data_IF_995022485852
#
_entry.id   IF_995022485852
#
_cell.length_a   1.000
_cell.length_b   1.000
_cell.length_c   1.000
_cell.angle_alpha   90.00
_cell.angle_beta   90.00
_cell.angle_gamma   90.00
#
_symmetry.space_group_name_H-M   'P 1'
#
loop_
_entity.id
_entity.type
_entity.pdbx_description
1 polymer ?
#
# COMPACT_ATOMS: atom_id res chain seq x y z
N UNK A 1 -9.97 -1.45 36.48
CA UNK A 1 -9.47 -0.38 36.28
C UNK A 1 -7.84 -0.62 36.55
N UNK A 2 -7.39 -1.11 37.88
CA UNK A 2 -6.32 -1.57 37.54
C UNK A 2 -5.22 -1.70 36.79
N UNK A 3 -5.99 -3.09 36.26
CA UNK A 3 -5.31 -4.42 35.14
C UNK A 3 -5.49 -3.24 33.41
N UNK A 4 -6.45 -2.69 33.60
CA UNK A 4 -6.20 -1.38 32.01
C UNK A 4 -5.26 -0.21 32.22
N UNK A 5 -5.08 0.15 33.19
CA UNK A 5 -3.98 1.25 33.71
C UNK A 5 -2.48 0.38 33.40
N UNK A 6 -2.37 -0.68 34.05
CA UNK A 6 -1.34 -1.12 33.63
C UNK A 6 -0.80 -1.56 32.72
N UNK A 7 -1.98 -2.41 31.28
CA UNK A 7 -1.70 -2.15 29.77
C UNK A 7 -1.59 -1.05 28.99
N UNK A 8 -2.14 -0.08 29.73
CA UNK A 8 -1.47 1.69 29.00
C UNK A 8 -0.09 1.97 29.43
N UNK A 9 0.01 1.63 30.42
CA UNK A 9 1.52 2.50 30.92
C UNK A 9 2.95 1.82 30.08
N UNK A 10 2.30 -0.14 29.82
CA UNK A 10 3.02 -1.02 29.27
C UNK A 10 3.06 -0.16 27.92
N UNK A 11 2.17 -0.33 26.65
CA UNK A 11 1.95 -0.06 25.79
C UNK A 11 2.72 1.93 25.49
N UNK A 12 2.48 2.26 26.52
CA UNK A 12 3.48 3.64 26.36
C UNK A 12 4.88 3.63 26.01
N UNK A 13 5.48 2.73 27.52
CA UNK A 13 6.68 2.70 27.23
C UNK A 13 7.27 2.41 26.18
N UNK A 14 6.37 1.07 25.18
CA UNK A 14 6.86 0.69 23.95
C UNK A 14 6.88 2.12 22.95
N UNK A 15 6.53 3.11 23.10
CA UNK A 15 5.86 4.17 21.91
C UNK A 15 7.03 5.20 22.25
N UNK A 16 6.96 5.15 23.20
CA UNK A 16 8.13 6.55 23.53
C UNK A 16 9.22 6.25 23.37
N UNK A 17 10.20 5.46 23.52
CA UNK A 17 11.50 5.14 23.41
C UNK A 17 12.23 4.60 22.08
N UNK A 18 11.46 4.89 20.88
CA UNK A 18 12.14 4.93 19.26
C UNK A 18 13.07 6.04 19.46
N UNK A 19 14.38 5.70 19.12
CA UNK A 19 15.22 6.80 19.06
C UNK A 19 15.51 7.98 19.91
N UNK A 20 16.49 7.15 20.91
CA UNK A 20 17.71 8.08 20.72
C UNK A 20 18.54 7.41 20.76
N UNK A 21 19.46 8.31 20.10
CA UNK A 21 21.26 7.78 19.47
C UNK A 21 21.81 8.36 21.06
N UNK A 22 21.98 7.96 22.12
CA UNK A 22 23.09 8.18 23.16
C UNK A 22 24.64 7.74 22.51
N UNK A 23 25.36 8.41 22.37
CA UNK A 23 26.91 8.18 22.10
C UNK A 23 27.28 7.13 23.51
N UNK A 24 27.34 5.82 23.40
CA UNK A 24 27.83 5.18 24.44
C UNK A 24 27.11 4.06 24.97
N UNK A 25 26.24 3.65 24.21
CA UNK A 25 25.27 2.58 24.20
C UNK A 25 25.50 1.29 25.08
N UNK A 26 25.16 1.39 26.45
CA UNK A 26 25.35 -0.14 27.05
C UNK A 26 24.43 -0.42 26.59
N UNK A 27 24.54 -1.49 25.98
CA UNK A 27 23.95 -3.28 25.78
C UNK A 27 22.83 -3.35 26.27
N UNK A 28 21.81 -3.28 26.40
CA UNK A 28 20.82 -3.31 27.04
C UNK A 28 20.28 -5.24 27.26
N UNK A 29 20.98 -5.71 28.46
CA UNK A 29 20.59 -6.98 28.57
C UNK A 29 19.50 -6.66 29.45
N UNK A 30 18.82 -7.94 28.47
CA UNK A 30 17.09 -8.20 29.11
C UNK A 30 17.33 -9.67 29.70
N UNK A 31 16.73 -9.97 31.13
CA UNK A 31 16.55 -11.04 31.85
C UNK A 31 15.98 -12.40 31.62
N UNK A 32 15.01 -11.97 30.23
CA UNK A 32 14.13 -12.54 29.82
C UNK A 32 14.62 -13.34 28.13
N UNK A 33 15.61 -12.49 27.48
CA UNK A 33 16.32 -12.95 26.22
C UNK A 33 17.47 -13.90 26.41
N UNK A 34 18.17 -13.88 27.30
CA UNK A 34 19.23 -14.78 27.14
C UNK A 34 19.00 -16.43 27.47
N UNK A 35 19.74 -17.06 26.02
CA UNK A 35 19.08 -18.10 25.43
C UNK A 35 18.52 -18.21 24.52
N UNK A 36 17.41 -17.28 24.36
CA UNK A 36 16.09 -16.98 23.53
C UNK A 36 16.89 -17.14 21.71
N UNK A 37 15.98 -17.71 20.87
CA UNK A 37 16.35 -18.10 19.64
C UNK A 37 16.77 -16.97 18.88
N UNK A 38 15.76 -15.56 19.49
CA UNK A 38 15.81 -14.40 19.01
C UNK A 38 16.75 -13.30 19.44
N UNK A 39 17.68 -13.51 20.50
CA UNK A 39 18.40 -13.16 21.80
C UNK A 39 19.39 -11.78 20.97
N UNK A 40 20.12 -12.47 19.98
CA UNK A 40 21.09 -11.45 18.94
C UNK A 40 20.10 -10.41 18.06
N UNK A 41 18.94 -10.65 17.33
CA UNK A 41 18.25 -10.00 17.00
C UNK A 41 17.99 -8.60 17.40
N UNK A 42 17.21 -8.81 19.14
CA UNK A 42 16.76 -7.95 19.83
C UNK A 42 17.66 -7.47 20.44
N UNK A 43 18.98 -7.91 20.93
CA UNK A 43 20.21 -7.65 21.04
C UNK A 43 20.94 -5.74 20.20
N UNK A 44 20.75 -6.84 18.97
CA UNK A 44 21.21 -5.75 17.66
C UNK A 44 19.98 -4.23 17.81
N UNK A 45 18.61 -4.37 17.80
CA UNK A 45 17.95 -3.71 17.44
C UNK A 45 17.58 -2.89 18.77
N UNK A 46 17.89 -2.95 20.19
CA UNK A 46 17.80 -2.52 20.97
C UNK A 46 19.00 -1.68 21.50
N UNK A 47 19.89 -2.31 21.36
CA UNK A 47 21.67 -1.91 20.73
C UNK A 47 21.47 -0.38 20.16
N UNK A 48 20.35 -0.19 18.94
CA UNK A 48 20.38 1.21 18.81
C UNK A 48 19.27 1.70 18.54
N UNK A 49 18.46 1.20 19.95
CA UNK A 49 17.57 2.15 20.31
C UNK A 49 16.61 1.90 19.68
N UNK A 50 16.36 1.07 18.53
CA UNK A 50 15.16 1.11 17.41
C UNK A 50 13.87 0.58 18.07
N UNK A 51 14.00 -0.61 18.91
CA UNK A 51 12.65 -1.41 19.48
C UNK A 51 13.38 -1.63 21.06
N UNK A 52 12.48 -1.50 21.99
CA UNK A 52 13.09 -1.35 23.39
C UNK A 52 12.26 -2.31 24.18
N UNK A 53 12.39 -2.69 25.84
CA UNK A 53 11.97 -3.42 26.77
C UNK A 53 11.60 -2.55 27.64
N UNK A 54 10.68 -2.74 28.74
CA UNK A 54 10.21 -2.26 29.59
C UNK A 54 10.69 -3.08 30.63
N UNK A 55 11.33 -2.36 31.72
CA UNK A 55 11.40 -2.61 33.26
C UNK A 55 12.61 -3.94 33.25
N UNK A 56 13.63 -4.06 32.52
CA UNK A 56 14.53 -4.66 32.42
C UNK A 56 13.73 -6.31 31.72
N UNK A 57 13.07 -5.84 31.07
CA UNK A 57 12.26 -7.32 30.06
C UNK A 57 11.95 -6.63 28.65
N UNK A 58 11.92 -6.92 27.75
CA UNK A 58 11.61 -7.25 26.45
C UNK A 58 10.33 -7.92 25.78
N UNK A 59 10.03 -8.76 27.08
CA UNK A 59 8.98 -10.02 26.78
C UNK A 59 8.86 -10.38 25.30
N UNK A 60 9.96 -11.41 25.01
CA UNK A 60 10.36 -11.90 23.58
C UNK A 60 8.69 -12.96 23.00
N UNK A 61 8.18 -13.16 24.00
CA UNK A 61 6.89 -14.04 23.64
C UNK A 61 5.34 -13.62 23.93
N UNK A 62 5.54 -12.23 24.19
CA UNK A 62 4.63 -11.26 24.28
C UNK A 62 3.68 -10.91 22.51
N UNK A 63 2.73 -11.08 22.55
CA UNK A 63 2.14 -11.21 21.32
C UNK A 63 2.08 -9.54 20.85
N UNK A 64 1.74 -9.22 19.91
CA UNK A 64 1.83 -8.24 19.10
C UNK A 64 -0.05 -7.45 18.76
N UNK A 65 -0.44 -6.43 18.87
CA UNK A 65 -1.64 -5.90 18.68
C UNK A 65 -0.97 -5.29 16.84
N UNK A 66 -2.23 -5.29 16.28
CA UNK A 66 -2.10 -4.88 14.57
C UNK A 66 -1.83 -3.49 15.15
N UNK A 67 -2.01 -2.10 15.88
CA UNK A 67 -1.71 -0.96 16.74
C UNK A 67 -0.23 -0.74 16.88
N UNK A 68 0.30 -1.81 17.83
CA UNK A 68 1.69 -1.73 17.81
C UNK A 68 2.41 -1.92 16.68
N UNK A 69 1.89 -3.13 15.83
CA UNK A 69 3.12 -3.12 14.82
C UNK A 69 2.60 -2.14 13.35
N UNK A 70 1.34 -1.51 14.28
CA UNK A 70 1.14 -0.04 12.72
C UNK A 70 2.47 1.10 13.44
N UNK A 71 2.42 0.99 14.75
CA UNK A 71 3.00 2.32 15.52
C UNK A 71 4.53 1.68 15.09
N UNK A 72 5.05 1.00 15.18
CA UNK A 72 6.71 0.62 14.78
C UNK A 72 6.65 0.46 13.24
N UNK A 73 6.22 0.33 12.78
CA UNK A 73 5.96 0.43 10.92
C UNK A 73 6.31 2.19 10.53
N UNK A 74 5.05 2.78 11.13
CA UNK A 74 4.88 3.75 11.35
C UNK A 74 6.57 4.95 11.40
N UNK A 75 6.82 4.63 12.65
CA UNK A 75 7.79 5.36 12.86
C UNK A 75 8.92 4.72 12.48
N UNK A 76 9.29 3.83 12.31
CA UNK A 76 10.68 3.10 11.37
C UNK A 76 10.91 3.77 10.13
N UNK A 77 9.70 3.62 9.33
CA UNK A 77 10.04 4.45 8.32
C UNK A 77 9.22 5.76 8.01
N UNK A 78 9.32 6.51 9.03
CA UNK A 78 9.40 7.69 9.14
C UNK A 78 8.27 8.03 8.14
N UNK A 79 7.10 7.57 8.46
CA UNK A 79 5.60 7.33 7.30
C UNK A 79 5.66 9.14 7.91
N UNK A 80 4.86 9.84 6.85
CA UNK A 80 4.34 10.96 7.08
C UNK A 80 2.97 10.94 7.58
N UNK A 81 2.37 12.48 8.12
CA UNK A 81 1.05 12.46 8.58
C UNK A 81 -0.21 12.41 7.46
N UNK A 82 -0.76 11.54 8.14
CA UNK A 82 -2.03 10.80 6.84
C UNK A 82 -3.54 11.77 7.36
N UNK A 83 -4.44 11.56 6.32
CA UNK A 83 -5.59 11.44 6.82
C UNK A 83 -6.44 10.55 7.34
N UNK A 84 -7.65 10.55 8.17
CA UNK A 84 -8.15 9.53 8.80
C UNK A 84 -8.60 8.85 7.19
N UNK A 85 -8.34 7.68 7.11
CA UNK A 85 -8.79 6.42 6.88
C UNK A 85 -9.88 5.70 6.75
N UNK A 86 -10.89 6.37 7.63
CA UNK A 86 -12.46 6.33 7.57
C UNK A 86 -12.36 4.55 8.61
N UNK A 87 -11.83 4.40 9.38
CA UNK A 87 -11.79 2.97 9.66
C UNK A 87 -12.90 3.40 11.04
N UNK A 88 -13.61 2.51 11.37
CA UNK A 88 -15.14 3.20 12.59
C UNK A 88 -14.50 2.65 14.09
N UNK A 89 -13.42 1.88 14.22
CA UNK A 89 -12.67 1.31 15.08
C UNK A 89 -11.18 1.74 15.50
N UNK A 90 -10.98 3.21 14.64
CA UNK A 90 -9.57 3.77 14.67
C UNK A 90 -10.10 5.22 15.08
N UNK A 91 -10.18 5.34 16.81
CA UNK A 91 -10.93 6.45 17.11
C UNK A 91 -9.82 7.78 17.46
N UNK A 92 -10.18 8.93 17.36
CA UNK A 92 -9.27 10.24 17.42
C UNK A 92 -8.28 10.08 18.61
N UNK A 93 -9.00 9.97 19.52
CA UNK A 93 -8.56 10.15 20.98
C UNK A 93 -7.65 8.67 21.53
N UNK A 94 -7.24 7.68 20.21
CA UNK A 94 -6.21 6.36 20.36
C UNK A 94 -5.11 6.85 19.90
N UNK A 95 -4.45 6.04 21.15
CA UNK A 95 -2.89 6.50 20.58
C UNK A 95 -2.30 5.89 19.94
N UNK A 96 -3.01 5.17 19.25
CA UNK A 96 -2.74 4.30 17.31
C UNK A 96 -3.24 5.11 16.88
N UNK A 97 -4.44 6.17 16.47
CA UNK A 97 -4.59 6.53 15.40
C UNK A 97 -4.07 7.11 14.72
N UNK A 98 -2.94 8.12 14.81
CA UNK A 98 -2.22 8.67 13.96
C UNK A 98 -1.17 7.72 12.80
N UNK A 99 -1.12 6.45 13.54
CA UNK A 99 0.28 5.58 12.90
C UNK A 99 -1.10 4.51 12.23
N UNK A 100 -1.99 4.54 12.68
CA UNK A 100 -2.61 3.38 11.88
C UNK A 100 -3.30 4.42 10.28
N UNK A 101 -3.43 5.69 11.03
CA UNK A 101 -4.03 6.29 9.57
C UNK A 101 -2.22 6.16 8.13
N UNK A 102 -1.33 6.81 8.94
CA UNK A 102 0.11 6.54 8.06
C UNK A 102 0.21 5.64 7.62
N UNK A 103 -0.16 4.23 8.20
CA UNK A 103 0.45 2.82 7.75
C UNK A 103 -1.07 2.67 6.40
N UNK A 104 -2.14 3.19 6.78
CA UNK A 104 -3.15 2.93 5.81
C UNK A 104 -2.48 4.39 4.07
N UNK A 105 -2.45 4.88 4.01
CA UNK A 105 -2.06 6.18 3.01
C UNK A 105 -1.26 5.49 2.59
N UNK A 106 0.08 4.83 3.44
CA UNK A 106 1.20 4.18 2.97
C UNK A 106 0.55 2.80 2.15
N UNK A 107 -0.17 2.24 1.91
CA UNK A 107 -0.61 1.10 1.58
C UNK A 107 -0.24 -0.20 2.74
N UNK A 108 0.23 -0.22 3.39
CA UNK A 108 0.73 -0.93 4.33
C UNK A 108 -0.45 -1.76 5.05
N UNK A 109 -0.88 -0.53 5.44
CA UNK A 109 -2.72 -1.18 6.08
C UNK A 109 -3.94 -1.44 5.34
N UNK A 110 -4.65 -2.01 4.95
CA UNK A 110 -6.34 -2.48 3.98
C UNK A 110 -7.06 -2.31 5.09
N UNK A 111 -7.36 -2.61 6.52
CA UNK A 111 -8.06 -3.18 7.31
C UNK A 111 -8.77 -4.69 6.89
N UNK A 112 -9.73 -4.90 7.28
CA UNK A 112 -10.44 -5.62 7.53
C UNK A 112 -11.29 -6.46 6.10
N UNK A 113 -11.84 -5.29 5.59
CA UNK A 113 -12.90 -5.12 4.35
C UNK A 113 -14.04 -4.73 5.08
N UNK A 114 -14.33 -4.97 6.32
CA UNK A 114 -15.71 -4.70 7.00
C UNK A 114 -15.69 -3.31 7.40
N UNK A 115 -14.58 -2.31 6.82
CA UNK A 115 -13.93 -0.68 7.42
C UNK A 115 -13.49 -0.68 9.09
N UNK A 116 -12.98 -1.93 9.56
CA UNK A 116 -12.23 -2.05 10.74
C UNK A 116 -10.77 -2.12 10.21
N UNK A 117 -10.28 -2.19 11.37
CA UNK A 117 -8.94 -2.77 11.51
C UNK A 117 -8.32 -3.65 12.75
N UNK A 118 -9.56 -3.23 14.02
CA UNK A 118 -8.95 -4.39 14.96
C UNK A 118 -7.87 -4.10 15.72
N UNK A 119 -7.94 -2.27 16.04
CA UNK A 119 -5.87 -2.31 16.69
C UNK A 119 -5.29 -2.95 17.61
N UNK A 120 -6.65 -3.24 18.42
CA UNK A 120 -6.16 -3.44 20.00
C UNK A 120 -6.19 -4.99 19.96
N UNK A 121 -6.74 -5.55 19.02
CA UNK A 121 -6.47 -7.22 18.49
C UNK A 121 -4.95 -7.80 18.68
N UNK A 122 -4.89 -9.10 18.81
CA UNK A 122 -3.75 -9.70 18.58
C UNK A 122 -3.67 -9.97 17.54
N UNK A 123 -2.44 -9.57 16.26
CA UNK A 123 -2.42 -9.50 14.53
C UNK A 123 -1.72 -11.08 14.34
N UNK A 124 -2.73 -11.76 13.79
CA UNK A 124 -2.10 -13.50 13.02
C UNK A 124 -0.86 -12.64 12.19
N UNK A 125 0.02 -14.10 12.28
CA UNK A 125 1.48 -14.30 11.68
C UNK A 125 1.53 -13.54 9.86
N UNK A 126 0.11 -13.96 9.48
CA UNK A 126 0.30 -13.69 8.10
C UNK A 126 -0.16 -12.38 7.68
N UNK A 127 -1.03 -11.54 8.70
CA UNK A 127 -1.31 -10.50 8.33
C UNK A 127 -0.13 -9.37 8.49
N UNK A 128 0.74 -9.99 10.01
CA UNK A 128 1.76 -9.36 9.87
C UNK A 128 3.07 -9.48 9.11
N UNK A 129 2.85 -10.33 8.55
CA UNK A 129 3.57 -10.80 7.31
C UNK A 129 3.50 -9.97 5.84
N UNK A 130 2.53 -9.39 5.64
CA UNK A 130 1.69 -8.90 4.64
C UNK A 130 2.03 -7.08 4.96
N UNK A 131 1.51 -6.90 6.22
CA UNK A 131 2.20 -5.52 6.36
C UNK A 131 3.73 -5.19 6.24
N UNK A 132 4.68 -6.48 6.81
CA UNK A 132 5.81 -5.94 6.60
C UNK A 132 6.47 -6.34 5.44
N UNK A 133 5.68 -7.10 4.07
CA UNK A 133 6.10 -7.37 3.20
C UNK A 133 5.61 -5.81 2.19
N UNK A 134 4.49 -5.70 2.32
CA UNK A 134 4.66 -3.95 2.10
C UNK A 134 5.31 -2.38 2.39
N UNK A 135 5.46 -2.54 3.60
CA UNK A 135 6.11 -1.50 4.69
C UNK A 135 7.97 -2.13 3.69
N UNK A 136 8.23 -3.12 3.82
CA UNK A 136 9.31 -3.30 3.00
C UNK A 136 9.62 -2.97 1.53
N UNK A 137 8.42 -2.78 0.56
CA UNK A 137 8.30 -3.01 -0.47
C UNK A 137 8.38 -3.91 -1.97
N UNK A 138 7.98 -4.87 -0.81
CA UNK A 138 8.29 -6.32 -1.44
C UNK A 138 7.01 -6.56 -1.92
N UNK A 139 7.08 -6.67 -3.18
CA UNK A 139 5.70 -7.53 -4.82
C UNK A 139 5.24 -8.86 -4.12
N UNK A 140 4.06 -9.03 -4.41
CA UNK A 140 3.48 -10.59 -3.97
C UNK A 140 3.74 -11.24 -4.96
N UNK A 141 4.00 -12.49 -4.90
CA UNK A 141 4.21 -13.83 -5.84
C UNK A 141 3.06 -13.77 -6.41
N UNK A 142 2.83 -14.02 -7.96
CA UNK A 142 1.44 -14.26 -8.62
C UNK A 142 1.37 -15.78 -8.58
N UNK A 143 2.18 -16.67 -8.98
CA UNK A 143 2.38 -17.94 -8.37
C UNK A 143 2.98 -18.78 -6.75
N UNK A 144 2.83 -18.34 -6.31
CA UNK A 144 3.10 -18.37 -4.84
C UNK A 144 3.27 -20.16 -4.95
N UNK A 145 4.14 -20.48 -4.39
CA UNK A 145 4.99 -22.18 -4.13
C UNK A 145 4.82 -21.80 -2.72
N UNK A 146 3.74 -22.82 -2.13
CA UNK A 146 4.13 -22.87 -0.56
C UNK A 146 4.21 -24.22 -0.17
N UNK A 147 4.10 -25.36 -1.15
CA UNK A 147 3.99 -26.78 -1.08
C UNK A 147 5.05 -27.51 0.37
N UNK A 148 6.12 -26.67 0.55
CA UNK A 148 7.07 -27.40 1.50
C UNK A 148 6.15 -27.41 2.78
N UNK A 149 5.17 -26.27 3.14
CA UNK A 149 4.54 -26.23 4.28
C UNK A 149 3.26 -27.00 4.45
N UNK A 150 3.13 -28.06 5.11
CA UNK A 150 1.93 -28.68 6.01
C UNK A 150 0.42 -28.08 6.12
N UNK A 151 0.56 -26.50 6.69
CA UNK A 151 0.07 -25.84 7.07
C UNK A 151 -0.56 -24.52 5.28
N UNK A 152 0.46 -24.49 4.47
CA UNK A 152 0.31 -23.59 3.66
C UNK A 152 -1.51 -23.79 3.16
N UNK A 153 -2.34 -24.42 3.38
CA UNK A 153 -3.77 -24.22 3.17
C UNK A 153 -4.48 -23.69 3.82
N UNK A 154 -3.41 -23.22 4.76
CA UNK A 154 -4.48 -22.16 5.85
C UNK A 154 -3.40 -20.95 5.75
N UNK A 155 -3.08 -20.51 4.79
CA UNK A 155 -2.32 -18.93 4.44
C UNK A 155 -3.85 -18.91 3.55
N UNK A 156 -4.19 -17.92 3.96
CA UNK A 156 -5.32 -17.01 3.59
C UNK A 156 -4.90 -16.39 1.86
N UNK A 157 -5.68 -16.23 0.94
CA UNK A 157 -5.94 -15.86 -0.76
C UNK A 157 -4.62 -14.84 -0.60
N UNK A 158 -5.46 -13.80 -0.14
CA UNK A 158 -5.09 -12.04 0.44
C UNK A 158 -3.26 -12.19 0.75
N UNK A 159 -2.98 -13.18 1.49
CA UNK A 159 -1.75 -13.56 1.79
C UNK A 159 -0.36 -13.98 1.24
N UNK A 160 -0.71 -14.97 0.24
CA UNK A 160 -0.40 -16.29 0.20
C UNK A 160 0.75 -15.66 -1.14
N UNK A 161 0.89 -14.52 -1.91
CA UNK A 161 1.52 -14.13 -2.79
C UNK A 161 2.78 -13.52 -1.86
N UNK A 162 2.85 -12.87 -0.71
CA UNK A 162 3.46 -12.11 0.16
C UNK A 162 4.24 -12.62 0.88
N UNK A 163 3.30 -13.80 1.52
CA UNK A 163 4.07 -14.82 2.49
C UNK A 163 5.47 -15.68 1.62
N UNK A 164 5.10 -16.00 0.39
CA UNK A 164 6.18 -16.44 -0.56
C UNK A 164 7.02 -15.65 -0.68
N UNK A 165 7.17 -14.57 -1.37
CA UNK A 165 8.47 -13.54 -1.27
C UNK A 165 8.80 -13.32 -0.34
N UNK A 166 8.48 -12.86 0.68
CA UNK A 166 9.35 -13.27 2.08
C UNK A 166 10.26 -14.08 2.38
N UNK A 167 9.68 -15.25 2.13
CA UNK A 167 10.20 -16.74 1.94
C UNK A 167 11.05 -16.93 1.37
N UNK A 168 11.23 -16.73 -0.24
CA UNK A 168 11.94 -16.36 -1.39
C UNK A 168 13.21 -15.25 -0.98
N UNK A 169 12.45 -14.22 -0.39
CA UNK A 169 13.78 -13.23 -0.05
C UNK A 169 14.66 -13.65 1.52
N UNK A 170 14.89 -14.63 1.90
CA UNK A 170 14.89 -14.99 2.99
C UNK A 170 14.78 -14.93 4.63
N UNK A 171 13.79 -13.60 4.68
CA UNK A 171 13.30 -13.29 5.32
C UNK A 171 12.19 -13.66 6.53
N UNK A 172 11.65 -14.22 5.50
CA UNK A 172 10.75 -14.90 6.60
C UNK A 172 10.91 -16.97 6.69
N UNK A 173 10.72 -17.59 7.50
CA UNK A 173 10.83 -18.73 7.35
C UNK A 173 9.81 -19.62 8.16
N UNK A 174 9.50 -20.73 8.50
CA UNK A 174 8.49 -21.86 9.46
C UNK A 174 8.93 -20.70 10.52
N UNK A 175 7.89 -21.64 11.07
CA UNK A 175 7.62 -21.63 13.11
C UNK A 175 8.63 -23.04 13.20
N UNK A 176 8.53 -23.63 12.22
CA UNK A 176 9.32 -25.27 12.81
C UNK A 176 9.90 -25.23 10.80
N UNK A 177 10.86 -26.72 10.71
CA UNK A 177 11.15 -26.52 9.04
C UNK A 177 10.20 -26.83 8.41
N UNK A 178 8.45 -27.21 8.00
CA UNK A 178 7.44 -27.33 7.79
C UNK A 178 6.13 -26.64 7.97
N UNK A 179 6.64 -26.00 8.81
CA UNK A 179 4.88 -25.08 9.56
C UNK A 179 5.28 -23.88 9.59
N UNK A 180 3.89 -23.16 9.02
CA UNK A 180 4.32 -21.51 8.60
C UNK A 180 3.61 -20.90 9.61
N UNK A 181 2.31 -21.54 10.57
CA UNK A 181 1.72 -21.54 11.77
C UNK A 181 0.61 -20.20 11.33
N UNK A 182 0.54 -19.33 9.71
CA UNK A 182 -0.04 -18.61 9.37
C UNK A 182 -1.18 -17.95 10.51
N UNK A 183 -2.05 -18.63 10.78
CA UNK A 183 -3.20 -18.05 11.97
C UNK A 183 -2.73 -17.66 13.16
N UNK A 184 -1.62 -18.18 13.58
CA UNK A 184 -0.94 -17.59 15.32
C UNK A 184 -0.83 -16.52 14.73
N UNK A 185 -1.11 -16.10 16.05
CA UNK A 185 -0.66 -14.64 16.54
C UNK A 185 0.98 -14.57 16.51
N UNK A 186 1.53 -13.21 16.00
CA UNK A 186 2.89 -13.00 16.36
C UNK A 186 3.54 -12.33 17.23
N UNK A 187 4.86 -13.19 17.77
CA UNK A 187 5.02 -12.69 18.51
C UNK A 187 6.68 -11.18 18.30
N UNK A 188 6.42 -10.71 19.62
CA UNK A 188 7.68 -9.94 19.83
C UNK A 188 8.83 -10.28 19.07
N UNK A 189 9.45 -10.94 19.15
CA UNK A 189 10.56 -11.91 19.19
C UNK A 189 10.77 -12.34 17.59
N UNK A 190 9.64 -12.38 16.99
CA UNK A 190 9.05 -13.07 15.11
C UNK A 190 9.17 -11.92 15.00
N UNK A 191 8.72 -10.77 14.95
CA UNK A 191 8.67 -9.94 14.52
C UNK A 191 9.68 -8.57 14.53
N UNK A 192 10.77 -8.65 15.39
CA UNK A 192 12.00 -8.18 15.12
C UNK A 192 12.62 -9.11 14.76
N UNK A 193 13.08 -10.19 14.71
CA UNK A 193 13.98 -11.39 13.77
C UNK A 193 13.11 -10.92 12.16
N UNK A 194 12.05 -11.10 12.17
CA UNK A 194 11.71 -10.83 10.14
C UNK A 194 11.84 -9.29 9.95
N UNK A 195 12.19 -8.23 10.54
CA UNK A 195 12.92 -6.66 10.56
C UNK A 195 14.13 -7.04 10.52
N UNK A 196 15.05 -7.50 11.32
CA UNK A 196 16.56 -7.85 11.56
C UNK A 196 17.22 -8.40 10.12
N UNK A 197 16.44 -9.39 9.74
CA UNK A 197 16.84 -9.99 8.51
C UNK A 197 16.18 -9.30 7.11
N UNK A 198 15.27 -8.18 7.30
CA UNK A 198 14.83 -7.90 5.99
C UNK A 198 15.56 -6.37 5.70
N UNK A 199 16.95 -5.93 6.66
CA UNK A 199 17.67 -5.36 6.83
C UNK A 199 19.07 -5.91 5.71
N UNK A 200 19.50 -5.19 5.07
CA UNK A 200 20.33 -6.42 3.85
C UNK A 200 21.74 -5.00 4.48
N UNK A 201 21.61 -4.49 5.21
CA UNK A 201 23.12 -3.08 5.27
C UNK A 201 22.77 -2.76 6.41
N UNK A 202 23.57 -2.95 7.54
CA UNK A 202 23.94 -1.88 8.77
C UNK A 202 24.58 -1.32 8.58
N UNK A 203 24.27 0.50 8.92
CA UNK A 203 25.62 1.42 8.81
C UNK A 203 25.67 2.25 9.81
N UNK A 204 26.44 1.32 10.92
CA UNK A 204 26.45 1.88 12.69
C UNK A 204 27.99 2.73 12.95
N UNK A 205 28.38 2.92 12.06
CA UNK A 205 29.96 3.51 12.45
C UNK A 205 29.19 4.70 11.64
N UNK A 206 30.29 6.13 12.54
CA UNK A 206 30.28 7.35 12.02
C UNK A 206 31.34 7.56 10.90
N UNK A 207 30.80 8.06 10.05
CA UNK A 207 32.06 8.50 8.70
C UNK A 207 32.07 7.62 8.40
N UNK A 208 31.65 6.49 8.33
CA UNK A 208 31.99 5.09 7.51
C UNK A 208 31.28 5.44 6.03
N UNK A 209 31.71 4.30 5.09
CA UNK A 209 31.52 4.37 3.68
C UNK A 209 30.95 2.54 3.71
N UNK A 210 29.69 2.68 3.64
CA UNK A 210 29.34 1.24 3.40
C UNK A 210 28.82 1.08 1.81
N UNK A 211 28.97 -0.08 1.28
CA UNK A 211 28.34 -0.67 -0.08
C UNK A 211 27.10 -0.93 0.21
N UNK A 212 26.00 -0.90 -0.36
CA UNK A 212 24.59 -1.24 -0.71
C UNK A 212 24.62 -2.12 -1.56
N UNK A 213 25.17 -3.54 -2.05
CA UNK A 213 24.31 -4.15 -3.18
C UNK A 213 23.73 -5.03 -3.36
N UNK A 214 22.48 -5.26 -2.04
CA UNK A 214 21.60 -5.80 -1.59
C UNK A 214 20.12 -5.30 -2.04
N UNK A 215 19.50 -5.69 -2.46
CA UNK A 215 17.85 -5.44 -2.38
C UNK A 215 16.78 -5.84 -1.35
N UNK A 216 16.31 -4.45 -0.92
CA UNK A 216 15.84 -4.55 0.57
C UNK A 216 16.50 -3.13 1.31
N UNK A 217 15.97 -3.08 2.77
CA UNK A 217 16.41 -2.17 3.92
C UNK A 217 17.68 -1.63 4.39
N UNK A 218 18.04 -0.42 3.70
CA UNK A 218 19.52 -0.23 4.38
C UNK A 218 19.37 0.62 5.73
N UNK A 219 19.58 0.08 7.15
CA UNK A 219 19.33 0.49 8.04
C UNK A 219 20.61 1.92 8.75
N UNK A 220 20.89 3.17 8.78
CA UNK A 220 21.50 3.99 9.12
C UNK A 220 21.25 4.42 10.25
N UNK A 221 22.36 4.08 11.42
CA UNK A 221 22.40 4.57 12.73
C UNK A 221 23.31 5.34 13.51
N UNK A 222 24.34 5.59 12.40
CA UNK A 222 25.10 6.78 12.65
C UNK A 222 25.62 7.22 11.63
N UNK A 223 25.87 8.95 12.66
CA UNK A 223 26.61 10.16 11.52
C UNK A 223 27.11 9.66 10.32
N UNK A 224 27.15 10.69 9.83
CA UNK A 224 28.38 10.89 8.34
C UNK A 224 28.56 9.64 7.61
N UNK A 225 27.32 9.17 6.92
CA UNK A 225 27.36 7.76 6.92
C UNK A 225 27.59 7.85 4.87
N UNK A 226 28.44 6.92 4.43
CA UNK A 226 28.47 7.00 2.95
C UNK A 226 27.83 6.15 2.19
N UNK A 227 26.74 5.40 2.15
CA UNK A 227 26.36 4.71 1.47
C UNK A 227 26.53 4.59 -0.19
N UNK A 228 26.87 3.90 -0.83
CA UNK A 228 27.69 3.58 -2.16
C UNK A 228 26.74 2.30 -3.21
N UNK A 229 26.73 1.97 -4.37
CA UNK A 229 26.11 1.20 -5.00
C UNK A 229 24.98 0.82 -4.40
N UNK A 230 23.91 1.53 -3.84
CA UNK A 230 22.56 1.27 -3.66
C UNK A 230 21.70 0.96 -5.04
N UNK A 231 21.18 0.00 -5.28
CA UNK A 231 20.55 -0.38 -5.98
C UNK A 231 19.27 0.59 -6.23
N UNK A 232 18.56 1.03 -7.53
CA UNK A 232 17.18 1.34 -7.20
C UNK A 232 16.15 0.73 -6.86
N UNK A 233 15.26 1.61 -6.03
CA UNK A 233 14.52 1.13 -5.17
C UNK A 233 14.68 0.71 -3.85
N UNK A 234 16.09 0.63 -3.61
CA UNK A 234 17.05 0.44 -2.05
C UNK A 234 15.81 1.46 -1.20
N UNK A 235 15.45 0.95 0.03
CA UNK A 235 14.67 1.90 0.81
C UNK A 235 16.05 2.53 1.59
N UNK A 236 16.51 3.39 2.63
CA UNK A 236 17.26 3.61 3.37
C UNK A 236 16.56 4.22 4.17
N UNK A 237 16.49 3.60 5.77
CA UNK A 237 15.57 4.39 7.24
C UNK A 237 17.11 5.10 7.44
N UNK A 238 16.70 6.22 8.10
CA UNK A 238 17.84 6.69 9.10
C UNK A 238 17.22 6.92 10.19
N UNK A 239 18.00 6.68 11.38
CA UNK A 239 17.73 6.28 12.65
C UNK A 239 17.68 7.89 12.65
N UNK A 240 17.41 8.37 14.29
CA UNK A 240 16.99 9.55 14.73
C UNK A 240 18.37 10.10 15.58
N UNK A 241 18.51 11.01 14.57
CA UNK A 241 20.06 11.47 15.24
C UNK A 241 21.47 11.25 14.67
N UNK A 242 20.85 10.21 13.32
CA UNK A 242 21.91 9.95 12.52
C UNK A 242 21.96 11.31 11.45
N UNK A 243 22.87 11.80 11.41
CA UNK A 243 22.92 12.77 10.60
C UNK A 243 23.41 12.92 9.18
N UNK A 244 23.64 13.77 7.99
CA UNK A 244 25.59 13.97 7.42
C UNK A 244 25.42 12.97 6.22
N UNK A 245 24.05 11.72 5.88
CA UNK A 245 23.95 11.08 5.27
C UNK A 245 24.38 11.05 3.43
N UNK A 246 25.20 10.69 3.18
CA UNK A 246 25.34 10.84 1.39
C UNK A 246 25.03 9.17 1.01
N UNK A 247 24.42 8.74 -0.15
CA UNK A 247 23.52 8.10 -1.25
C UNK A 247 23.87 8.23 -2.47
N UNK A 248 24.86 7.38 -3.28
CA UNK A 248 25.32 7.45 -4.17
C UNK A 248 26.02 8.76 -4.78
N UNK A 249 26.67 8.92 -3.56
CA UNK A 249 27.49 10.77 -3.76
C UNK A 249 26.53 11.80 -4.13
N UNK A 250 25.02 11.78 -3.53
CA UNK A 250 24.33 12.66 -2.99
C UNK A 250 23.64 13.08 -1.78
N UNK A 251 23.65 14.48 -0.87
CA UNK A 251 23.02 14.42 0.20
C UNK A 251 22.00 14.52 0.14
N UNK A 252 21.51 13.52 1.29
CA UNK A 252 19.87 13.12 1.80
C UNK A 252 19.35 13.49 3.14
N UNK A 253 18.04 13.80 3.40
CA UNK A 253 17.73 14.53 4.78
C UNK A 253 17.75 12.81 5.35
N UNK A 254 17.84 13.33 6.53
CA UNK A 254 17.36 12.34 7.65
C UNK A 254 16.17 12.29 8.13
N UNK A 255 15.17 12.90 7.92
CA UNK A 255 13.44 13.20 8.64
C UNK A 255 12.56 12.00 7.84
N UNK A 256 13.10 11.61 6.63
CA UNK A 256 11.96 10.78 6.11
C UNK A 256 13.07 9.61 5.52
N UNK A 257 12.09 8.53 5.58
CA UNK A 257 12.87 7.22 4.58
C UNK A 257 13.32 7.60 3.21
N UNK A 258 14.58 7.50 2.82
CA UNK A 258 15.01 7.74 1.08
C UNK A 258 14.96 6.49 0.41
N UNK A 259 14.18 6.50 -0.53
CA UNK A 259 14.28 5.61 -1.50
C UNK A 259 14.86 6.02 -2.62
N UNK A 260 15.95 4.82 -3.21
CA UNK A 260 16.82 5.28 -4.22
C UNK A 260 16.21 5.07 -5.68
N UNK A 261 15.83 6.47 -6.40
CA UNK A 261 15.29 6.78 -7.32
C UNK A 261 15.58 6.25 -8.58
N UNK A 262 14.77 5.76 -9.21
CA UNK A 262 14.91 4.77 -10.56
C UNK A 262 15.77 5.62 -11.85
N UNK A 263 16.45 5.02 -12.44
CA UNK A 263 17.19 6.17 -13.57
C UNK A 263 16.33 5.90 -13.96
N UNK A 264 15.57 6.83 -14.87
CA UNK A 264 15.33 6.77 -16.08
C UNK A 264 16.35 7.50 -16.94
N UNK A 265 16.75 7.23 -17.65
CA UNK A 265 17.70 7.48 -19.01
C UNK A 265 16.42 8.07 -19.98
N UNK A 266 16.18 9.66 -19.20
CA UNK A 266 15.31 10.51 -20.32
C UNK A 266 16.17 11.82 -20.44
N UNK A 267 16.69 12.00 -21.56
CA UNK A 267 17.83 13.35 -21.90
C UNK A 267 16.80 14.34 -21.97
N UNK A 268 16.92 15.43 -20.77
CA UNK A 268 16.23 16.49 -20.85
C UNK A 268 16.64 17.13 -19.47
N UNK A 269 17.52 18.24 -20.01
CA UNK A 269 18.12 19.15 -18.32
C UNK A 269 16.79 20.22 -18.39
N UNK A 270 16.53 20.21 -16.97
CA UNK A 270 16.05 21.11 -16.01
C UNK A 270 16.46 21.45 -14.86
N UNK A 271 17.24 22.45 -14.60
CA UNK A 271 17.60 22.86 -13.34
C UNK A 271 16.47 23.67 -12.16
N UNK A 272 16.87 22.82 -11.17
CA UNK A 272 15.81 23.35 -9.54
C UNK A 272 15.80 22.53 -8.94
N UNK A 273 16.40 23.16 -7.53
CA UNK A 273 16.31 22.20 -6.30
C UNK A 273 16.27 21.10 -5.58
N UNK A 274 16.91 20.10 -5.66
CA UNK A 274 16.57 18.73 -5.43
C UNK A 274 16.12 18.40 -4.14
N UNK A 275 14.96 18.09 -4.02
CA UNK A 275 14.42 17.00 -3.39
C UNK A 275 13.79 16.10 -4.12
N UNK A 276 13.92 14.74 -3.09
CA UNK A 276 13.47 13.45 -3.78
C UNK A 276 12.13 13.22 -3.13
N UNK A 277 11.39 12.80 -4.95
CA UNK A 277 10.20 13.24 -4.75
C UNK A 277 9.73 11.50 -4.42
N UNK A 278 8.68 11.53 -3.66
CA UNK A 278 8.26 10.33 -3.56
C UNK A 278 6.17 10.51 -3.64
N UNK A 279 5.93 9.87 -4.52
CA UNK A 279 4.72 9.93 -5.12
C UNK A 279 3.91 9.28 -4.43
N UNK A 280 2.40 9.56 -3.97
CA UNK A 280 1.17 8.90 -3.83
C UNK A 280 0.25 8.80 -5.05
N UNK A 281 -0.17 7.67 -5.59
CA UNK A 281 -0.84 7.28 -6.84
C UNK A 281 -2.41 7.05 -6.50
N UNK A 282 -2.89 8.06 -7.28
CA UNK A 282 -4.51 8.17 -7.49
C UNK A 282 -5.10 7.84 -8.30
N UNK A 283 -6.25 6.40 -8.15
CA UNK A 283 -6.78 6.64 -9.45
C UNK A 283 -7.56 7.87 -9.94
N UNK A 284 -8.04 7.97 -10.89
CA UNK A 284 -8.21 9.07 -11.87
C UNK A 284 -9.70 8.94 -12.17
N UNK A 285 -10.05 7.22 -12.36
CA UNK A 285 -11.36 7.03 -12.80
C UNK A 285 -11.64 6.67 -14.24
N UNK A 286 -10.90 7.03 -15.13
CA UNK A 286 -10.81 7.46 -16.39
C UNK A 286 -9.63 6.21 -17.04
N UNK A 287 -9.22 5.29 -16.80
CA UNK A 287 -8.17 4.29 -16.91
C UNK A 287 -6.76 5.12 -16.73
N UNK A 288 -6.65 6.08 -15.73
CA UNK A 288 -5.64 6.58 -15.64
C UNK A 288 -5.22 6.89 -14.00
N UNK A 289 -4.10 6.85 -13.96
CA UNK A 289 -3.63 7.05 -12.46
C UNK A 289 -2.71 8.87 -12.24
N UNK A 290 -2.47 9.38 -11.14
CA UNK A 290 -1.80 10.64 -10.95
C UNK A 290 -1.04 10.30 -10.36
N UNK A 291 0.13 10.43 -10.06
CA UNK A 291 1.54 10.54 -9.05
C UNK A 291 1.52 11.96 -7.97
N UNK A 292 1.42 12.35 -6.73
CA UNK A 292 1.40 13.70 -6.17
C UNK A 292 2.32 13.33 -6.14
N UNK A 293 3.45 14.44 -5.96
CA UNK A 293 4.42 14.77 -5.12
C UNK A 293 3.80 14.72 -3.27
N UNK A 294 4.49 13.87 -2.38
CA UNK A 294 4.33 14.57 -1.53
C UNK A 294 4.64 15.55 -0.77
N UNK A 295 5.89 16.15 -0.74
CA UNK A 295 6.60 17.15 -0.38
C UNK A 295 6.24 18.44 -0.60
N UNK A 296 5.62 18.36 -2.19
CA UNK A 296 5.19 19.77 -2.32
C UNK A 296 4.07 20.06 -3.62
N UNK A 297 3.00 19.16 -3.27
CA UNK A 297 1.87 18.69 -4.30
C UNK A 297 1.73 18.58 -5.41
N UNK A 298 3.09 18.70 -5.75
CA UNK A 298 3.57 18.17 -7.31
C UNK A 298 2.82 17.37 -7.84
N UNK A 299 1.70 17.65 -9.16
CA UNK A 299 1.09 16.16 -10.01
C UNK A 299 2.29 15.50 -10.97
N UNK A 300 2.09 14.92 -11.38
CA UNK A 300 2.42 14.16 -12.67
C UNK A 300 1.53 14.15 -13.62
N UNK A 301 1.80 14.10 -14.64
CA UNK A 301 0.63 13.66 -16.01
C UNK A 301 0.30 12.08 -15.65
N UNK A 302 -1.42 12.35 -15.54
CA UNK A 302 -1.73 11.49 -15.77
C UNK A 302 -1.56 9.91 -16.79
N UNK A 303 -1.10 8.53 -15.96
CA UNK A 303 -0.38 7.58 -16.74
C UNK A 303 -1.46 6.75 -16.88
N UNK A 304 -1.65 5.80 -18.32
CA UNK A 304 -2.41 4.90 -17.81
C UNK A 304 -2.00 3.81 -17.21
N UNK A 305 -3.41 2.84 -16.35
CA UNK A 305 -3.16 2.07 -15.42
C UNK A 305 -2.33 0.79 -16.36
N UNK A 306 -1.56 0.36 -15.32
CA UNK A 306 -0.88 -1.06 -15.62
C UNK A 306 -1.28 -2.05 -14.91
N UNK A 307 -2.20 -3.45 -15.80
CA UNK A 307 -3.41 -4.22 -15.65
C UNK A 307 -2.37 -5.41 -15.10
N UNK A 308 -0.86 -5.55 -14.85
CA UNK A 308 -0.09 -6.71 -14.38
C UNK A 308 -0.43 -6.96 -13.30
N UNK A 309 -1.23 -6.07 -12.46
CA UNK A 309 -1.17 -6.60 -10.87
C UNK A 309 -2.03 -7.90 -10.61
N UNK A 310 -2.19 -8.22 -9.38
CA UNK A 310 -3.31 -9.02 -8.68
C UNK A 310 -4.49 -9.12 -9.39
N UNK A 311 -5.39 -9.92 -10.01
CA UNK A 311 -6.71 -10.20 -10.39
C UNK A 311 -6.83 -8.80 -11.82
N UNK A 312 -5.80 -8.93 -12.24
CA UNK A 312 -5.73 -7.36 -13.91
C UNK A 312 -5.46 -6.01 -13.00
N UNK A 313 -5.59 -5.32 -11.72
CA UNK A 313 -5.52 -4.35 -11.22
C UNK A 313 -4.11 -3.56 -11.46
N UNK A 314 -4.27 -2.28 -11.07
CA UNK A 314 -3.05 -1.56 -11.14
C UNK A 314 -1.88 -2.18 -10.51
N UNK A 315 -1.07 -1.76 -10.99
CA UNK A 315 0.57 -2.11 -9.84
C UNK A 315 0.65 -1.15 -9.28
N UNK A 316 0.51 0.45 -9.61
CA UNK A 316 0.81 1.21 -9.58
C UNK A 316 -0.29 1.74 -8.18
N UNK A 317 -1.55 2.34 -8.74
CA UNK A 317 -2.52 2.82 -7.80
C UNK A 317 -3.66 1.39 -6.86
N UNK A 318 -3.21 0.52 -7.24
CA UNK A 318 -4.30 -0.61 -7.17
C UNK A 318 -5.67 -0.45 -7.28
N UNK A 319 -6.08 0.00 -8.74
CA UNK A 319 -6.98 0.73 -8.96
C UNK A 319 -8.09 -0.83 -9.46
N UNK A 320 -8.95 -1.35 -9.05
CA UNK A 320 -9.75 -2.43 -9.64
C UNK A 320 -10.41 -2.65 -10.99
N UNK A 321 -9.56 -1.75 -11.72
CA UNK A 321 -9.68 -1.79 -13.30
C UNK A 321 -8.78 -2.99 -13.74
N UNK A 322 -9.61 -3.76 -14.92
CA UNK A 322 -9.23 -4.52 -15.55
C UNK A 322 -8.73 -4.32 -17.15
N UNK A 323 -7.98 -4.94 -17.11
CA UNK A 323 -7.90 -4.89 -19.34
C UNK A 323 -9.40 -5.17 -19.75
N UNK A 324 -10.16 -5.68 -19.25
CA UNK A 324 -11.75 -5.82 -19.56
C UNK A 324 -12.49 -4.81 -19.26
N UNK A 325 -11.93 -4.01 -18.45
CA UNK A 325 -12.98 -3.23 -18.45
C UNK A 325 -13.15 -2.04 -19.05
N UNK A 326 -14.54 -1.76 -19.31
CA UNK A 326 -14.88 -0.69 -19.96
C UNK A 326 -15.54 0.91 -19.49
N UNK A 327 -15.96 0.86 -18.29
CA UNK A 327 -16.56 1.76 -17.85
C UNK A 327 -16.52 1.99 -15.69
N UNK A 328 -16.35 2.98 -15.43
CA UNK A 328 -16.38 2.93 -14.35
C UNK A 328 -17.45 3.88 -13.70
N UNK A 329 -18.04 4.02 -12.31
CA UNK A 329 -18.71 4.32 -11.81
C UNK A 329 -18.53 5.06 -10.53
N UNK A 330 -17.97 6.47 -10.29
CA UNK A 330 -17.82 7.53 -9.42
C UNK A 330 -18.62 7.33 -8.24
N UNK A 331 -19.08 6.92 -6.64
CA UNK A 331 -19.41 7.21 -5.58
C UNK A 331 -19.41 8.72 -5.39
N UNK A 332 -20.87 8.57 -4.22
CA UNK A 332 -20.70 9.90 -3.60
C UNK A 332 -19.50 9.65 -3.27
N UNK A 333 -18.73 9.12 -2.37
CA UNK A 333 -17.64 8.90 -1.16
C UNK A 333 -16.31 9.49 -2.05
N UNK A 334 -16.04 9.22 -3.28
CA UNK A 334 -15.04 9.09 -4.27
C UNK A 334 -14.69 7.60 -4.75
N UNK A 335 -15.17 6.55 -4.07
CA UNK A 335 -14.72 5.86 -4.82
C UNK A 335 -14.98 5.07 -6.22
N UNK A 336 -14.22 4.67 -6.76
CA UNK A 336 -14.40 3.94 -8.31
C UNK A 336 -14.74 2.68 -8.39
N UNK A 337 -15.91 2.27 -9.04
CA UNK A 337 -15.72 0.84 -9.11
C UNK A 337 -15.85 0.24 -10.99
N UNK A 338 -15.38 -0.73 -11.58
CA UNK A 338 -15.14 -1.22 -12.55
C UNK A 338 -15.87 -2.06 -13.19
N UNK A 339 -16.67 -2.01 -14.43
CA UNK A 339 -17.71 -2.36 -15.17
C UNK A 339 -17.08 -3.25 -16.35
N UNK A 340 -17.36 -4.45 -16.63
CA UNK A 340 -16.91 -4.88 -17.99
C UNK A 340 -17.32 -4.61 -19.07
N UNK A 341 -18.94 -3.87 -18.72
CA UNK A 341 -20.00 -3.70 -19.97
C UNK A 341 -20.16 -2.36 -19.40
N UNK A 342 -20.95 -1.07 -20.06
CA UNK A 342 -21.85 0.05 -19.90
C UNK A 342 -22.77 -0.36 -19.40
N UNK A 343 -23.30 -1.23 -19.84
CA UNK A 343 -25.00 -1.84 -19.38
C UNK A 343 -24.44 -1.78 -17.62
N UNK A 344 -23.70 -2.33 -17.66
CA UNK A 344 -23.66 -2.89 -16.26
C UNK A 344 -23.25 -1.52 -15.43
N UNK A 345 -22.30 -1.04 -15.54
CA UNK A 345 -21.83 0.43 -15.12
C UNK A 345 -23.20 1.38 -14.86
N UNK A 346 -24.11 1.57 -15.69
CA UNK A 346 -25.27 2.31 -16.23
C UNK A 346 -26.65 1.91 -14.91
N UNK A 347 -26.72 0.01 -14.78
CA UNK A 347 -27.66 0.11 -14.37
C UNK A 347 -26.93 0.11 -12.66
N UNK A 348 -25.79 -0.04 -12.32
CA UNK A 348 -25.37 0.26 -10.51
C UNK A 348 -25.17 1.35 -10.31
N UNK A 349 -25.04 2.47 -11.67
CA UNK A 349 -25.18 3.76 -10.77
C UNK A 349 -26.44 4.50 -10.34
N UNK A 350 -25.86 5.68 -9.45
CA UNK A 350 -27.31 6.06 -8.68
C UNK A 350 -27.29 7.58 -9.30
N UNK A 351 -28.16 8.48 -9.04
CA UNK A 351 -28.97 9.75 -9.11
C UNK A 351 -27.63 10.24 -8.36
N UNK A 352 -27.03 11.20 -9.19
CA UNK A 352 -25.50 11.99 -9.18
C UNK A 352 -24.22 11.52 -9.44
N UNK A 353 -24.26 10.20 -9.79
CA UNK A 353 -23.25 9.49 -9.54
C UNK A 353 -22.78 10.52 -11.30
N UNK A 354 -21.22 9.64 -11.36
CA UNK A 354 -20.50 9.64 -12.69
C UNK A 354 -20.16 8.64 -13.23
N UNK A 355 -20.71 8.23 -14.12
CA UNK A 355 -20.01 7.18 -15.49
C UNK A 355 -18.93 7.78 -16.18
N UNK A 356 -17.56 7.02 -16.57
CA UNK A 356 -17.07 7.13 -16.95
C UNK A 356 -16.78 6.40 -18.12
N UNK A 357 -16.38 6.52 -19.41
CA UNK A 357 -15.97 5.56 -20.09
C UNK A 357 -14.40 5.11 -20.34
N UNK A 358 -13.65 3.96 -20.18
CA UNK A 358 -12.34 4.00 -19.84
C UNK A 358 -11.98 3.58 -21.21
N UNK A 359 -12.51 2.44 -21.93
CA UNK A 359 -12.57 2.10 -23.27
C UNK A 359 -13.55 2.45 -24.30
N UNK A 360 -13.61 2.24 -25.45
CA UNK A 360 -14.34 2.43 -26.82
C UNK A 360 -15.68 1.14 -26.20
N UNK A 361 -16.97 1.41 -26.78
CA UNK A 361 -17.86 0.36 -26.07
C UNK A 361 -18.49 0.04 -27.99
N UNK A 362 -19.44 -0.84 -27.41
CA UNK A 362 -20.44 -1.56 -28.85
C UNK A 362 -21.76 -1.82 -28.02
N UNK A 363 -23.05 -0.93 -28.39
CA UNK A 363 -24.17 -1.51 -28.03
C UNK A 363 -24.81 -2.03 -28.56
N UNK A 364 -25.55 -3.03 -28.60
CA UNK A 364 -26.30 -3.73 -29.75
C UNK A 364 -28.24 -3.63 -29.50
N UNK A 365 -27.95 -3.37 -28.11
CA UNK A 365 -29.31 -3.02 -27.43
C UNK A 365 -29.45 -1.39 -27.09
N UNK A 366 -30.68 -1.19 -27.13
CA UNK A 366 -30.66 0.41 -26.19
C UNK A 366 -31.01 0.19 -24.96
N UNK A 367 -30.15 1.14 -24.09
CA UNK A 367 -29.68 1.23 -22.69
C UNK A 367 -30.59 1.98 -22.18
N UNK A 368 -31.64 1.68 -21.25
CA UNK A 368 -32.17 3.01 -20.67
C UNK A 368 -31.57 3.27 -19.39
N UNK A 369 -32.13 4.81 -19.14
CA UNK A 369 -31.46 5.54 -18.01
C UNK A 369 -32.32 6.48 -18.17
N UNK A 370 -32.91 5.97 -16.43
CA UNK A 370 -33.51 6.34 -15.54
C UNK A 370 -33.31 6.90 -13.93
N UNK A 371 -32.18 7.25 -14.54
CA UNK A 371 -31.59 7.81 -13.30
C UNK A 371 -31.40 9.13 -13.64
N UNK A 372 -30.70 10.71 -13.05
CA UNK A 372 -30.09 11.44 -13.21
C UNK A 372 -28.47 11.36 -13.05
N UNK A 373 -27.97 11.60 -13.98
CA UNK A 373 -26.40 10.73 -13.57
C UNK A 373 -25.60 11.83 -15.12
N UNK A 374 -23.92 11.85 -14.82
CA UNK A 374 -23.07 12.16 -15.58
C UNK A 374 -22.91 10.94 -16.29
N UNK A 375 -22.74 11.01 -17.75
CA UNK A 375 -21.92 10.33 -18.57
C UNK A 375 -21.30 10.48 -19.14
N UNK A 376 -19.88 10.35 -19.04
CA UNK A 376 -18.64 10.41 -19.45
C UNK A 376 -18.20 10.30 -20.27
N UNK A 377 -17.93 10.06 -21.33
CA UNK A 377 -17.28 9.66 -22.12
C UNK A 377 -16.04 9.47 -22.60
N UNK A 378 -15.24 10.49 -22.42
CA UNK A 378 -13.70 10.60 -21.99
C UNK A 378 -12.99 10.43 -22.97
N UNK A 379 -13.43 10.92 -23.82
CA UNK A 379 -12.88 10.78 -25.43
C UNK A 379 -13.00 9.36 -25.79
N UNK A 380 -13.92 8.68 -25.69
CA UNK A 380 -14.25 7.46 -25.93
C UNK A 380 -15.39 7.53 -27.13
N UNK A 381 -15.76 6.36 -27.62
CA UNK A 381 -16.65 6.04 -28.27
C UNK A 381 -17.99 4.87 -28.09
N UNK A 382 -18.97 5.52 -28.24
CA UNK A 382 -20.57 4.34 -28.22
C UNK A 382 -20.71 4.19 -29.43
N UNK A 383 -20.33 2.90 -29.87
CA UNK A 383 -21.02 2.72 -31.18
C UNK A 383 -22.06 1.54 -31.27
N UNK A 384 -23.13 1.78 -31.83
CA UNK A 384 -24.59 1.45 -31.84
C UNK A 384 -25.02 1.01 -33.31
N UNK A 385 -25.11 -0.77 -33.17
CA UNK A 385 -25.64 -1.44 -34.04
C UNK A 385 -26.75 -1.54 -33.84
N UNK A 386 -27.50 -1.87 -33.07
CA UNK A 386 -28.81 -2.34 -33.38
C UNK A 386 -29.28 -3.70 -33.55
N UNK A 387 -28.69 -4.48 -33.31
CA UNK A 387 -28.90 -5.59 -34.10
C UNK A 387 -29.71 -6.46 -33.46
N UNK A 388 -30.10 -6.47 -33.00
CA UNK A 388 -31.25 -6.81 -31.77
C UNK A 388 -32.91 -6.42 -31.76
N UNK A 389 -32.91 -5.20 -32.52
CA UNK A 389 -33.86 -4.37 -32.33
C UNK A 389 -34.95 -4.62 -34.25
N UNK A 390 -34.60 -5.37 -35.06
CA UNK A 390 -34.48 -4.98 -35.86
C UNK A 390 -36.42 -6.44 -36.58
N UNK A 391 -36.57 -6.79 -35.43
CA UNK A 391 -37.51 -7.73 -35.64
C UNK A 391 -39.03 -7.84 -34.91
N UNK A 392 -38.67 -6.72 -33.84
CA UNK A 392 -40.21 -6.27 -33.16
C UNK A 392 -40.81 -5.24 -33.35
N UNK A 393 -40.41 -4.46 -34.04
CA UNK A 393 -41.40 -3.28 -34.50
C UNK A 393 -40.57 -2.23 -35.32
N UNK A 394 -40.71 -2.02 -36.43
CA UNK A 394 -40.64 -0.84 -37.78
C UNK A 394 -40.76 0.37 -36.99
N UNK A 395 -41.89 0.65 -36.04
CA UNK A 395 -41.97 1.91 -35.64
C UNK A 395 -41.42 2.63 -34.41
N UNK A 396 -40.63 1.47 -34.06
CA UNK A 396 -39.23 1.88 -32.81
C UNK A 396 -38.13 2.69 -33.16
N UNK A 397 -37.68 3.93 -33.01
CA UNK A 397 -36.90 4.77 -33.32
C UNK A 397 -36.12 3.88 -32.35
N UNK A 398 -34.90 3.70 -33.07
CA UNK A 398 -33.62 3.23 -32.64
C UNK A 398 -32.61 4.47 -32.20
N UNK A 399 -32.10 3.49 -30.97
CA UNK A 399 -31.69 4.83 -29.59
C UNK A 399 -30.93 4.29 -28.68
N UNK A 400 -28.99 4.49 -29.07
CA UNK A 400 -28.21 4.07 -28.43
C UNK A 400 -28.76 4.06 -26.68
N UNK A 401 -29.36 5.10 -26.24
CA UNK A 401 -29.46 5.63 -25.28
C UNK A 401 -30.97 6.31 -24.78
N UNK A 402 -31.38 5.38 -24.41
CA UNK A 402 -33.29 6.17 -23.69
C UNK A 402 -33.74 6.18 -22.42
N UNK A 403 -33.75 8.05 -22.81
CA UNK A 403 -34.02 8.42 -21.20
C UNK A 403 -35.27 8.53 -20.75
N UNK A 404 -35.60 8.53 -19.91
CA UNK A 404 -37.01 8.29 -19.21
C UNK A 404 -36.90 8.94 -17.50
N UNK A 405 -37.48 10.05 -18.03
CA UNK A 405 -38.03 10.80 -16.11
C UNK A 405 -36.99 11.05 -15.54
N UNK A 406 -35.58 11.65 -16.18
CA UNK A 406 -34.41 11.43 -15.44
C UNK A 406 -33.67 12.52 -16.38
N UNK A 407 -32.42 13.60 -15.82
CA UNK A 407 -31.89 14.43 -16.61
C UNK A 407 -30.40 13.62 -16.90
N UNK A 408 -29.99 13.50 -17.62
CA UNK A 408 -28.76 12.61 -18.25
C UNK A 408 -27.50 13.81 -18.86
N UNK A 409 -26.61 14.46 -18.53
CA UNK A 409 -25.10 14.68 -18.73
C UNK A 409 -24.51 14.14 -20.04
N UNK A 410 -24.44 13.95 -20.95
CA UNK A 410 -23.22 13.14 -21.91
C UNK A 410 -22.21 14.38 -22.39
N UNK A 411 -20.83 13.68 -22.37
CA UNK A 411 -19.93 14.49 -22.49
C UNK A 411 -18.84 14.51 -22.83
N UNK A 412 -18.01 14.75 -23.19
CA UNK A 412 -16.30 14.16 -23.82
C UNK A 412 -16.18 13.11 -24.85
N UNK A 413 -16.97 13.02 -25.81
CA UNK A 413 -16.64 12.11 -26.78
C UNK A 413 -17.47 11.89 -27.72
N UNK A 414 -18.14 10.11 -28.77
CA UNK A 414 -19.00 10.11 -29.42
C UNK A 414 -20.02 9.14 -29.47
N UNK A 415 -21.35 9.23 -29.85
CA UNK A 415 -21.93 8.54 -29.92
C UNK A 415 -22.06 8.32 -31.72
N UNK A 416 -22.02 6.83 -32.19
CA UNK A 416 -22.11 6.49 -33.47
C UNK A 416 -22.73 5.57 -33.84
N UNK A 417 -23.24 5.83 -35.16
CA UNK A 417 -24.39 4.26 -35.44
C UNK A 417 -23.97 4.02 -36.85
N UNK A 418 -24.19 2.45 -36.82
CA UNK A 418 -24.12 2.43 -38.47
C UNK A 418 -25.64 1.40 -38.76
N UNK A 419 -26.77 2.06 -37.92
CA UNK A 419 -27.73 1.71 -38.58
C UNK A 419 -28.53 3.27 -38.81
N UNK A 420 -29.00 2.72 -40.49
CA UNK A 420 -29.21 3.49 -41.20
C UNK A 420 -30.66 4.23 -41.12
N UNK A 421 -30.97 5.25 -40.25
CA UNK A 421 -32.54 5.82 -39.63
C UNK A 421 -32.35 7.47 -39.59
N UNK A 422 -33.14 8.20 -38.96
CA UNK A 422 -32.83 9.55 -38.82
C UNK A 422 -32.52 9.52 -36.93
N UNK A 423 -31.53 9.92 -36.59
CA UNK A 423 -30.86 10.03 -35.26
C UNK A 423 -32.22 11.37 -34.75
N UNK A 424 -32.91 11.10 -34.04
CA UNK A 424 -33.24 12.21 -33.20
C UNK A 424 -32.83 12.17 -31.96
#
# INVERSE_FOLDING_TARGET
MKRKILSLILVFAMTVSLFTVGTGAVEPTYGDTAGHWAESSIERWSGHGIIQGSNGLFDPNGQLTCAQLATILAKLLKLPAAKDAGFTDNTADAWYYDAINRCAAAGILNGNGDGTVTPEAPITRERAMVMLARALGIEPIRKPDLTKYTDAAQVSAYARGYVAALIEAGIVGGVTADELAPQNNITRAATVTILDRAISTYADKAGATVKADGKGLVLVVAENVKITGAPEGTKIVVADGATGLTVNGKSVSDDQTYIVPKTTTSSGSSSGGGHSHSYVYTDNGDGTHTGKCYANDSALSPEAHNHNGENGKCTVCGAAQTAASVASVKAADGTYTYYTTLAAALAAAQSGDTVTLVDNTTLTNSVKLDKSITLDLNGKTIHYTGENQATANPTMSHRALNVTGSTVTIKNGAITTTVVGTIY
#
